data_IF_787776768849
#
_entry.id   IF_787776768849
#
_cell.length_a   1.000
_cell.length_b   1.000
_cell.length_c   1.000
_cell.angle_alpha   90.00
_cell.angle_beta   90.00
_cell.angle_gamma   90.00
#
_symmetry.space_group_name_H-M   'P 1'
#
loop_
_entity.id
_entity.type
_entity.pdbx_description
1 polymer ?
#
# COMPACT_ATOMS: atom_id res chain seq x y z
N UNK A 1 -10.30 16.90 -38.97
CA UNK A 1 -9.73 15.33 -38.87
C UNK A 1 -8.56 15.25 -37.93
N UNK A 2 -7.60 16.22 -37.23
CA UNK A 2 -7.27 15.97 -35.80
C UNK A 2 -8.00 16.53 -35.01
N UNK A 3 -9.40 17.37 -35.00
CA UNK A 3 -10.07 17.72 -33.51
C UNK A 3 -11.41 16.74 -33.35
N UNK A 4 -11.77 15.64 -34.77
CA UNK A 4 -12.50 14.69 -34.12
C UNK A 4 -11.58 13.47 -33.58
N UNK A 5 -10.66 13.47 -33.77
CA UNK A 5 -9.40 12.29 -32.90
C UNK A 5 -8.75 12.85 -31.71
N UNK A 6 -9.15 14.38 -31.44
CA UNK A 6 -9.07 14.74 -30.24
C UNK A 6 -10.25 14.76 -29.31
N UNK A 7 -11.35 14.96 -29.89
CA UNK A 7 -12.79 14.70 -29.04
C UNK A 7 -12.79 13.17 -28.81
N UNK A 8 -12.48 12.03 -29.68
CA UNK A 8 -13.23 10.70 -29.81
C UNK A 8 -12.01 10.09 -28.37
N UNK A 9 -10.44 10.74 -28.99
CA UNK A 9 -9.79 9.80 -27.36
C UNK A 9 -10.16 10.90 -25.83
N UNK A 10 -10.16 12.16 -26.13
CA UNK A 10 -10.80 12.42 -24.94
C UNK A 10 -11.76 12.25 -24.34
N UNK A 11 -12.81 11.86 -24.92
CA UNK A 11 -13.80 11.39 -24.67
C UNK A 11 -13.59 9.95 -23.86
N UNK A 12 -12.76 8.40 -25.00
CA UNK A 12 -12.92 7.48 -24.43
C UNK A 12 -11.60 7.47 -23.60
N UNK A 13 -10.94 8.32 -23.20
CA UNK A 13 -9.83 7.98 -22.14
C UNK A 13 -10.70 9.29 -20.77
N UNK A 14 -11.30 9.46 -21.12
CA UNK A 14 -11.77 10.50 -19.62
C UNK A 14 -12.15 9.15 -18.88
N UNK A 15 -11.67 9.13 -17.86
CA UNK A 15 -12.24 8.07 -16.33
C UNK A 15 -13.51 8.78 -16.41
N UNK A 16 -14.61 7.64 -16.51
CA UNK A 16 -15.86 7.78 -15.85
C UNK A 16 -15.87 7.72 -14.55
N UNK A 17 -16.79 8.47 -13.90
CA UNK A 17 -17.14 8.72 -11.91
C UNK A 17 -17.23 6.67 -12.19
N UNK A 18 -17.21 6.82 -10.70
CA UNK A 18 -17.08 5.24 -10.00
C UNK A 18 -18.26 5.80 -9.72
N UNK A 19 -19.29 4.37 -10.38
CA UNK A 19 -20.89 4.28 -9.95
C UNK A 19 -20.36 3.84 -8.53
N UNK A 20 -21.12 4.17 -7.48
CA UNK A 20 -21.01 3.94 -5.87
C UNK A 20 -21.82 2.90 -5.50
N UNK A 21 -23.18 3.18 -6.46
CA UNK A 21 -24.36 2.02 -6.06
C UNK A 21 -23.85 0.57 -6.88
N UNK A 22 -23.12 0.35 -8.11
CA UNK A 22 -22.47 -0.99 -8.34
C UNK A 22 -21.36 -1.23 -6.89
N UNK A 23 -21.03 -0.47 -6.38
CA UNK A 23 -19.79 -0.39 -5.62
C UNK A 23 -20.23 -1.37 -4.15
N UNK A 24 -21.76 -0.56 -3.94
CA UNK A 24 -22.53 -0.68 -2.62
C UNK A 24 -22.84 -2.45 -2.76
N UNK A 25 -23.51 -2.64 -4.20
CA UNK A 25 -24.20 -3.63 -4.29
C UNK A 25 -23.13 -5.04 -4.62
N UNK A 26 -21.81 -4.88 -4.92
CA UNK A 26 -20.99 -6.21 -4.97
C UNK A 26 -20.30 -5.80 -3.60
N UNK A 27 -20.21 -4.75 -2.49
CA UNK A 27 -19.93 -5.64 -1.56
C UNK A 27 -21.09 -6.11 -0.23
N UNK A 28 -22.33 -5.65 -1.01
CA UNK A 28 -23.49 -6.48 -0.14
C UNK A 28 -23.53 -7.75 -0.73
N UNK A 29 -23.12 -7.75 -1.82
CA UNK A 29 -23.14 -9.31 -1.80
C UNK A 29 -21.89 -10.12 -1.17
N UNK A 30 -21.15 -9.72 -0.84
CA UNK A 30 -20.49 -10.76 0.54
C UNK A 30 -21.12 -11.19 2.03
N UNK A 31 -20.54 -12.70 1.83
CA UNK A 31 -21.02 -12.91 2.65
C UNK A 31 -20.62 -12.76 4.21
N UNK A 32 -21.19 -12.39 4.90
CA UNK A 32 -20.53 -12.04 6.18
C UNK A 32 -19.67 -12.99 7.50
N UNK A 33 -19.88 -13.77 6.77
CA UNK A 33 -18.85 -15.02 6.93
C UNK A 33 -17.75 -15.08 5.84
N UNK A 34 -17.36 -14.20 5.19
CA UNK A 34 -16.02 -13.72 4.15
C UNK A 34 -15.38 -12.63 4.95
N UNK A 35 -16.13 -11.70 6.05
CA UNK A 35 -16.22 -10.52 6.27
C UNK A 35 -15.05 -10.44 7.92
N UNK A 36 -14.01 -9.89 7.37
CA UNK A 36 -13.31 -10.07 8.91
C UNK A 36 -14.11 -9.50 10.58
N UNK A 37 -13.89 -9.99 11.06
CA UNK A 37 -14.60 -9.25 12.71
C UNK A 37 -14.22 -8.32 12.58
N UNK A 38 -14.93 -7.09 13.42
CA UNK A 38 -14.29 -6.03 14.11
C UNK A 38 -13.35 -6.22 14.74
N UNK A 39 -13.05 -7.42 15.69
CA UNK A 39 -11.29 -7.66 16.30
C UNK A 39 -10.36 -7.46 15.87
N UNK A 40 -10.44 -8.24 14.56
CA UNK A 40 -9.53 -8.69 13.01
C UNK A 40 -9.38 -7.26 13.15
N UNK A 41 -10.35 -6.28 12.27
CA UNK A 41 -10.29 -5.19 11.50
C UNK A 41 -9.67 -4.41 12.45
N UNK A 42 -9.90 -4.60 13.30
CA UNK A 42 -9.08 -3.61 15.02
C UNK A 42 -7.85 -3.38 14.72
N UNK A 43 -7.19 -5.15 14.95
CA UNK A 43 -5.82 -5.80 14.62
C UNK A 43 -4.62 -5.49 14.27
N UNK A 44 -5.61 -5.33 12.61
CA UNK A 44 -5.20 -4.80 11.59
C UNK A 44 -4.92 -3.36 11.34
N UNK A 45 -4.84 -2.52 12.08
CA UNK A 45 -4.66 -1.07 12.05
C UNK A 45 -4.05 -0.90 13.46
N UNK A 46 -3.78 -1.62 14.28
CA UNK A 46 -2.97 -1.59 15.23
C UNK A 46 -1.31 -0.92 14.85
N UNK A 47 -0.65 -0.20 15.34
CA UNK A 47 0.55 0.50 14.81
C UNK A 47 1.58 -1.15 15.12
N UNK A 48 2.61 -1.03 14.35
CA UNK A 48 3.58 -2.08 14.55
C UNK A 48 4.54 -1.82 15.86
N UNK A 49 4.43 -3.06 16.63
CA UNK A 49 5.89 -3.18 17.44
C UNK A 49 7.12 -3.72 16.93
N UNK A 50 8.06 -3.39 17.81
CA UNK A 50 9.31 -3.64 17.52
C UNK A 50 9.54 -4.80 17.10
N UNK A 51 8.87 -5.78 17.85
CA UNK A 51 8.71 -7.46 17.61
C UNK A 51 8.14 -7.48 16.30
N UNK A 52 7.34 -7.24 15.50
CA UNK A 52 6.69 -7.38 14.84
C UNK A 52 7.70 -6.93 13.83
N UNK A 53 8.43 -5.89 13.52
CA UNK A 53 9.60 -5.39 12.66
C UNK A 53 10.57 -6.56 12.67
N UNK A 54 11.08 -7.07 14.04
CA UNK A 54 12.13 -7.83 13.87
C UNK A 54 11.58 -9.27 13.01
N UNK A 55 10.63 -9.73 13.70
CA UNK A 55 9.70 -11.00 12.72
C UNK A 55 9.95 -10.59 11.65
N UNK A 56 9.24 -9.62 10.63
CA UNK A 56 9.13 -9.64 9.25
C UNK A 56 10.69 -9.38 8.48
N UNK A 57 11.36 -8.61 9.36
CA UNK A 57 12.76 -8.58 8.68
C UNK A 57 13.38 -10.13 8.76
N UNK A 58 13.32 -10.74 9.88
CA UNK A 58 14.21 -11.98 10.00
C UNK A 58 13.57 -13.30 8.64
N UNK A 59 12.24 -12.88 8.25
CA UNK A 59 11.73 -13.30 6.78
C UNK A 59 12.50 -13.32 5.18
N UNK A 60 13.00 -11.75 5.64
CA UNK A 60 13.38 -11.63 4.38
C UNK A 60 14.47 -12.27 3.19
N UNK A 61 14.19 -12.41 1.97
CA UNK A 61 15.11 -13.56 1.19
C UNK A 61 16.70 -12.71 0.84
N UNK A 62 17.21 -14.01 1.11
CA UNK A 62 18.82 -13.43 1.33
C UNK A 62 19.38 -13.51 0.19
N UNK A 63 18.59 -13.30 -0.91
CA UNK A 63 19.20 -13.43 -2.60
C UNK A 63 18.20 -12.56 -3.43
N UNK A 64 17.19 -11.27 -2.74
CA UNK A 64 16.79 -10.39 -3.32
C UNK A 64 17.69 -9.52 -4.32
N UNK A 65 17.24 -9.08 -5.35
CA UNK A 65 18.24 -7.85 -5.67
C UNK A 65 17.98 -6.67 -5.04
N UNK A 66 18.43 -5.94 -4.62
CA UNK A 66 18.37 -4.55 -4.07
C UNK A 66 17.25 -3.89 -4.38
N UNK A 67 16.06 -2.99 -3.73
CA UNK A 67 15.15 -2.46 -4.16
C UNK A 67 16.18 -1.29 -4.96
N UNK A 68 15.88 0.46 -5.24
CA UNK A 68 15.95 1.38 -5.55
C UNK A 68 17.07 2.27 -4.81
N UNK A 69 16.84 1.49 -3.83
CA UNK A 69 17.91 2.03 -2.61
C UNK A 69 19.31 1.39 -2.39
N UNK A 70 19.47 0.37 -3.38
CA UNK A 70 20.45 -0.54 -3.57
C UNK A 70 21.20 -0.92 -2.23
N UNK A 71 19.77 -1.05 -1.31
CA UNK A 71 20.64 -1.61 0.30
C UNK A 71 19.97 -3.24 0.16
N UNK A 72 20.60 -4.16 0.98
CA UNK A 72 19.82 -5.60 0.71
C UNK A 72 19.52 -5.60 2.00
N UNK A 73 18.34 -6.56 2.56
CA UNK A 73 17.49 -6.61 3.09
C UNK A 73 18.43 -7.11 4.70
N UNK A 74 19.40 -7.76 4.29
CA UNK A 74 20.86 -8.38 5.31
C UNK A 74 21.05 -7.12 5.95
N UNK A 75 20.97 -5.65 5.55
CA UNK A 75 21.59 -4.57 5.77
C UNK A 75 20.48 -4.12 6.71
N UNK A 76 19.61 -3.94 6.07
CA UNK A 76 18.29 -3.36 6.96
C UNK A 76 17.86 -4.21 8.16
N UNK A 77 17.96 -5.72 8.03
CA UNK A 77 17.49 -5.95 9.46
C UNK A 77 18.83 -5.86 10.38
N UNK A 78 19.92 -5.74 9.59
CA UNK A 78 21.49 -4.83 10.99
C UNK A 78 21.02 -3.72 11.59
N UNK A 79 20.81 -2.61 10.70
CA UNK A 79 20.30 -1.47 11.35
C UNK A 79 19.11 -1.69 12.13
N UNK A 80 17.98 -2.29 12.24
CA UNK A 80 16.77 -2.68 12.84
C UNK A 80 16.97 -3.40 13.66
N UNK A 81 18.11 -4.16 14.13
CA UNK A 81 18.28 -4.62 15.39
C UNK A 81 19.61 -4.51 16.04
N UNK A 82 19.80 -3.14 15.54
CA UNK A 82 20.69 -2.15 16.31
C UNK A 82 19.62 -1.36 17.25
N UNK A 83 20.01 -1.94 18.35
CA UNK A 83 19.23 -0.78 19.88
C UNK A 83 19.16 0.44 19.97
N UNK A 84 20.29 1.12 19.30
CA UNK A 84 20.24 2.80 18.91
C UNK A 84 19.21 2.94 17.61
N UNK A 85 19.36 1.95 16.76
CA UNK A 85 18.18 2.82 15.73
C UNK A 85 16.54 2.28 16.08
N UNK A 86 16.15 1.68 16.90
CA UNK A 86 15.10 1.01 17.79
C UNK A 86 13.91 1.77 18.07
N UNK A 87 13.96 2.78 18.31
CA UNK A 87 13.29 4.37 18.27
C UNK A 87 12.90 5.07 17.36
N UNK A 88 14.09 5.10 15.99
CA UNK A 88 14.07 5.54 14.67
C UNK A 88 12.98 4.57 13.67
N UNK A 89 13.19 3.93 14.04
CA UNK A 89 13.06 2.39 13.03
C UNK A 89 11.52 2.56 13.07
N UNK A 90 11.05 1.86 14.66
CA UNK A 90 9.50 1.92 14.93
C UNK A 90 8.67 3.36 14.32
N UNK A 91 9.32 4.00 14.74
CA UNK A 91 8.71 5.77 14.09
C UNK A 91 8.51 5.84 12.92
N UNK A 92 9.80 5.46 11.95
CA UNK A 92 9.59 5.25 10.75
C UNK A 92 8.57 4.66 10.13
N UNK A 93 8.12 3.16 10.56
CA UNK A 93 7.17 2.56 9.75
C UNK A 93 6.02 2.67 10.15
N UNK A 94 5.81 3.35 11.65
CA UNK A 94 4.49 3.55 11.86
C UNK A 94 4.33 4.79 11.46
N UNK A 95 4.75 5.81 11.33
CA UNK A 95 4.71 7.60 10.55
C UNK A 95 4.02 6.91 9.32
N UNK A 96 4.88 5.92 8.63
CA UNK A 96 4.71 5.54 7.09
C UNK A 96 3.38 5.06 6.88
N UNK A 97 2.90 4.11 7.83
CA UNK A 97 1.81 3.53 8.28
C UNK A 97 0.50 4.24 8.54
N UNK A 98 0.98 5.07 9.27
CA UNK A 98 -0.45 6.12 9.36
C UNK A 98 -0.47 7.50 7.91
N UNK A 99 0.28 7.97 7.67
CA UNK A 99 0.34 8.62 6.83
C UNK A 99 -0.27 7.61 5.67
N UNK A 100 -0.09 6.46 5.48
CA UNK A 100 -0.47 5.92 4.26
C UNK A 100 -1.65 5.63 4.23
N UNK A 101 -2.85 5.62 5.66
CA UNK A 101 -3.62 5.25 5.94
C UNK A 101 -4.63 6.60 5.94
N UNK A 102 -4.10 7.65 5.99
CA UNK A 102 -4.80 8.70 5.32
C UNK A 102 -4.51 8.83 3.99
N UNK A 103 -3.60 8.87 3.35
CA UNK A 103 -3.41 9.15 1.76
C UNK A 103 -3.25 7.61 0.70
N UNK A 104 -5.02 7.25 0.73
CA UNK A 104 -5.01 6.44 -0.29
C UNK A 104 -6.22 7.61 -1.21
N UNK A 105 -5.66 8.95 -2.02
CA UNK A 105 -6.18 9.37 -3.01
C UNK A 105 -6.65 8.03 -4.26
N UNK A 106 -7.70 8.05 -5.07
CA UNK A 106 -7.53 7.04 -6.24
C UNK A 106 -6.60 7.66 -7.30
N UNK A 107 -5.77 8.52 -7.62
CA UNK A 107 -5.22 8.61 -8.27
C UNK A 107 -4.11 8.10 -8.90
N UNK A 108 -3.35 7.05 -8.00
CA UNK A 108 -2.06 6.73 -8.80
C UNK A 108 -2.24 5.14 -9.02
N UNK A 109 -2.97 5.07 -9.96
CA UNK A 109 -3.41 3.88 -10.54
C UNK A 109 -3.14 4.47 -12.02
N UNK A 110 -3.20 5.61 -12.32
CA UNK A 110 -3.42 6.07 -13.66
C UNK A 110 -1.33 6.88 -14.26
N UNK A 111 -0.33 6.63 -13.58
CA UNK A 111 0.66 7.13 -14.18
C UNK A 111 2.22 6.47 -14.19
N UNK A 112 1.60 5.42 -14.91
CA UNK A 112 2.77 4.22 -14.86
C UNK A 112 2.94 3.90 -16.43
N UNK A 113 2.37 5.24 -17.68
CA UNK A 113 2.24 4.91 -18.99
C UNK A 113 2.59 5.80 -19.22
N UNK A 114 3.87 6.32 -19.94
CA UNK A 114 4.41 7.39 -20.89
C UNK A 114 6.17 6.74 -20.46
N UNK A 115 6.30 6.28 -21.65
CA UNK A 115 7.75 6.64 -21.76
C UNK A 115 7.69 6.37 -23.85
#
# INVERSE_FOLDING_TARGET
>A
MLDTAATYYGTFYTPSAIGMNAVHDLLDAIPTSACLSSTTSQFMLEPFTFDDLCEAFSRAPTNSTPGMNDLPYQLVHLILTNPACREMALATFNNAFLARAIALPPSKIASRDHR
#
